data_IF_648996778158
#
_entry.id   IF_648996778158
#
_cell.length_a   1.000
_cell.length_b   1.000
_cell.length_c   1.000
_cell.angle_alpha   90.00
_cell.angle_beta   90.00
_cell.angle_gamma   90.00
#
_symmetry.space_group_name_H-M   'P 1'
#
loop_
_entity.id
_entity.type
_entity.pdbx_description
1 polymer ?
#
# COMPACT_ATOMS: atom_id res chain seq x y z
N UNK A 1 -20.37 -6.57 -1.70
CA UNK A 1 -18.65 -6.31 -1.43
C UNK A 1 -18.47 -6.21 -0.49
N UNK A 2 -17.23 -6.97 0.45
CA UNK A 2 -16.77 -6.14 1.46
C UNK A 2 -16.10 -5.40 1.37
N UNK A 3 -15.59 -4.28 2.54
CA UNK A 3 -14.62 -3.43 2.22
C UNK A 3 -13.19 -3.74 2.37
N UNK A 4 -13.06 -5.06 2.60
CA UNK A 4 -11.36 -5.54 2.41
C UNK A 4 -11.53 -6.03 1.28
N UNK A 5 -12.19 -6.12 0.21
CA UNK A 5 -11.98 -6.59 -1.03
C UNK A 5 -11.93 -5.64 -2.13
N UNK A 6 -12.79 -5.01 -1.65
CA UNK A 6 -12.47 -3.22 -2.41
C UNK A 6 -11.10 -2.85 -2.43
N UNK A 7 -10.98 -2.61 -1.29
CA UNK A 7 -9.16 -2.42 -1.22
C UNK A 7 -8.22 -3.06 -1.77
N UNK A 8 -8.70 -4.64 -1.43
CA UNK A 8 -7.66 -5.44 -2.40
C UNK A 8 -7.56 -5.63 -3.91
N UNK A 9 -8.69 -5.28 -4.20
CA UNK A 9 -9.10 -5.28 -5.49
C UNK A 9 -8.22 -3.55 -6.46
N UNK A 10 -8.42 -2.72 -5.39
CA UNK A 10 -7.72 -1.53 -5.77
C UNK A 10 -6.72 -1.66 -5.37
N UNK A 11 -5.59 -1.85 -4.47
CA UNK A 11 -4.60 -1.85 -4.57
C UNK A 11 -3.70 -2.62 -5.59
N UNK A 12 -4.20 -4.03 -5.91
CA UNK A 12 -3.93 -4.77 -7.32
C UNK A 12 -4.09 -4.03 -8.22
N UNK A 13 -5.11 -3.53 -8.75
CA UNK A 13 -4.64 -3.12 -9.97
C UNK A 13 -3.88 -1.76 -10.07
N UNK A 14 -3.12 -1.23 -8.90
CA UNK A 14 -1.73 -0.69 -9.27
C UNK A 14 -0.83 -1.48 -9.44
N UNK A 15 0.31 -1.79 -10.91
CA UNK A 15 1.12 -1.70 -10.82
C UNK A 15 2.55 -1.36 -10.36
N UNK A 16 2.54 -1.31 -8.85
CA UNK A 16 3.79 -0.86 -7.75
C UNK A 16 4.87 -2.01 -8.07
N UNK A 17 5.29 -2.18 -9.11
CA UNK A 17 6.67 -2.95 -9.78
C UNK A 17 8.11 -2.21 -8.66
N UNK A 18 8.34 -3.10 -7.93
CA UNK A 18 9.58 -2.19 -7.12
C UNK A 18 10.39 -1.56 -8.10
N UNK A 19 10.52 -0.14 -7.36
CA UNK A 19 10.34 0.22 -6.17
C UNK A 19 9.26 0.78 -6.40
N UNK A 20 8.42 1.42 -7.46
CA UNK A 20 7.51 1.88 -7.37
C UNK A 20 6.32 1.59 -6.78
N UNK A 21 5.47 3.02 -5.89
CA UNK A 21 4.58 2.39 -4.91
C UNK A 21 2.92 2.51 -5.84
N UNK A 22 3.08 3.23 -7.02
CA UNK A 22 1.86 3.62 -7.57
C UNK A 22 0.95 3.60 -6.73
N UNK A 23 0.90 4.86 -6.14
CA UNK A 23 -0.03 5.32 -5.33
C UNK A 23 -0.66 4.47 -4.27
N UNK A 24 -0.44 3.44 -3.75
CA UNK A 24 -0.51 2.33 -2.75
C UNK A 24 -0.60 3.04 -1.62
N UNK A 25 0.45 3.71 -1.11
CA UNK A 25 0.61 4.62 0.08
C UNK A 25 -0.63 5.83 -0.06
N UNK A 26 -0.39 6.14 -0.35
CA UNK A 26 -1.76 7.64 -0.89
C UNK A 26 -2.76 7.57 -0.68
N UNK A 27 -3.57 6.04 -1.14
CA UNK A 27 -4.59 5.20 -1.30
C UNK A 27 -5.08 4.89 0.52
N UNK A 28 -3.98 4.23 1.00
CA UNK A 28 -3.91 4.00 2.23
C UNK A 28 -4.04 5.24 3.15
N UNK A 29 -3.14 6.57 3.21
CA UNK A 29 -3.33 7.27 3.93
C UNK A 29 -5.07 7.99 3.82
N UNK A 30 -5.47 8.19 2.81
CA UNK A 30 -6.50 8.36 2.08
C UNK A 30 -7.84 8.31 3.44
N UNK A 31 -7.42 6.67 3.58
CA UNK A 31 -8.55 5.96 4.40
C UNK A 31 -8.32 6.35 5.71
N UNK A 32 -7.10 6.47 6.13
CA UNK A 32 -6.97 5.69 7.58
C UNK A 32 -6.61 7.62 8.25
N UNK A 33 -6.53 8.59 7.48
CA UNK A 33 -6.47 9.91 8.16
C UNK A 33 -7.39 10.64 8.60
N UNK A 34 -8.66 10.20 8.10
CA UNK A 34 -9.99 10.10 8.72
C UNK A 34 -10.57 9.60 9.99
N UNK A 35 -9.86 8.35 10.32
CA UNK A 35 -9.74 7.90 11.31
C UNK A 35 -8.80 8.25 12.56
N UNK A 36 -8.62 9.46 12.20
CA UNK A 36 -7.12 9.94 13.10
C UNK A 36 -5.51 9.12 13.07
N UNK A 37 -5.32 8.68 12.33
CA UNK A 37 -3.90 7.86 11.70
C UNK A 37 -3.54 9.49 11.56
N UNK A 38 -1.71 9.86 12.01
CA UNK A 38 -1.25 10.96 11.45
C UNK A 38 -0.22 10.00 10.58
N UNK A 39 -0.07 10.74 9.31
CA UNK A 39 0.86 9.79 8.02
C UNK A 39 1.93 10.44 8.29
N UNK A 40 3.07 10.04 8.25
CA UNK A 40 4.79 10.53 8.11
C UNK A 40 5.34 9.91 7.26
N UNK A 41 5.79 10.25 5.96
CA UNK A 41 6.18 9.94 4.81
C UNK A 41 7.76 9.77 5.36
N UNK A 42 8.24 9.20 4.76
CA UNK A 42 9.67 8.43 4.80
C UNK A 42 10.61 8.05 3.49
N UNK A 43 10.78 9.05 2.58
CA UNK A 43 10.88 8.45 1.46
C UNK A 43 12.44 8.78 1.74
N UNK A 44 13.74 7.50 0.99
CA UNK A 44 14.41 7.65 1.17
C UNK A 44 15.41 6.89 -0.34
N UNK A 45 16.32 7.38 -0.85
CA UNK A 45 16.58 6.98 -2.48
C UNK A 45 15.22 6.96 -3.57
N UNK A 46 14.79 5.62 -3.93
CA UNK A 46 13.97 5.45 -4.37
C UNK A 46 12.45 4.92 -4.06
N UNK A 47 12.87 4.93 -2.67
CA UNK A 47 11.80 3.98 -1.89
C UNK A 47 10.89 4.53 -0.81
N UNK A 48 9.80 4.47 -1.36
CA UNK A 48 8.62 5.63 -0.73
C UNK A 48 8.60 4.28 0.92
N UNK A 49 8.16 5.31 2.08
CA UNK A 49 8.11 4.63 3.35
C UNK A 49 7.13 5.09 3.77
N UNK A 50 6.09 5.09 4.44
CA UNK A 50 4.81 5.37 5.15
C UNK A 50 5.22 4.72 6.66
N UNK A 51 4.91 5.72 8.00
CA UNK A 51 4.88 5.43 8.64
C UNK A 51 3.45 6.04 9.07
N UNK A 52 2.47 5.50 9.92
CA UNK A 52 0.48 5.71 9.66
C UNK A 52 0.78 5.04 11.39
N UNK A 53 0.52 6.24 12.39
CA UNK A 53 0.40 6.21 13.29
C UNK A 53 -0.89 6.86 14.46
N UNK A 54 -1.31 6.25 14.83
CA UNK A 54 -2.83 6.49 16.34
C UNK A 54 -2.88 6.84 17.17
N UNK A 55 -2.33 7.75 18.14
CA UNK A 55 -2.03 7.47 19.61
C UNK A 55 -0.27 7.43 19.96
N UNK A 56 -0.03 8.22 21.74
CA UNK A 56 1.32 8.50 21.47
C UNK A 56 1.79 7.44 22.95
N UNK A 57 0.58 6.92 23.44
CA UNK A 57 0.94 5.52 24.47
C UNK A 57 1.60 3.89 23.86
N UNK A 58 1.91 3.60 25.21
CA UNK A 58 2.33 2.09 25.04
C UNK A 58 1.35 1.57 25.59
N UNK A 59 1.64 0.06 24.91
CA UNK A 59 1.72 -0.43 24.12
C UNK A 59 1.50 0.28 22.73
N UNK A 60 3.06 0.16 21.84
CA UNK A 60 2.55 -0.02 20.23
C UNK A 60 2.73 -1.39 19.63
N UNK A 61 1.52 -1.16 19.43
CA UNK A 61 0.75 -2.26 18.11
C UNK A 61 1.66 -2.01 16.55
N UNK A 62 1.90 -2.68 15.53
CA UNK A 62 2.17 -1.91 14.39
C UNK A 62 2.06 -3.55 13.56
N UNK A 63 1.47 -2.87 12.44
CA UNK A 63 1.31 -3.66 11.07
C UNK A 63 2.37 -3.28 9.97
N UNK A 64 2.59 -4.18 9.90
CA UNK A 64 4.44 -4.21 8.84
C UNK A 64 3.99 -4.82 7.51
N UNK A 65 4.47 -4.16 6.45
CA UNK A 65 3.82 -4.82 5.17
C UNK A 65 4.78 -3.86 4.43
N UNK A 66 4.79 -4.50 2.90
CA UNK A 66 5.06 -3.93 1.76
C UNK A 66 3.92 -3.26 0.64
N UNK A 67 4.04 -2.93 -0.11
CA UNK A 67 3.12 -2.35 -1.47
C UNK A 67 3.71 -2.66 -2.78
N UNK A 68 5.40 -2.88 -2.84
CA UNK A 68 5.60 -3.40 -3.99
C UNK A 68 5.27 -4.77 -4.30
N UNK A 69 5.51 -5.33 -5.63
CA UNK A 69 5.20 -6.49 -6.28
C UNK A 69 6.29 -6.91 -7.44
N UNK A 70 6.88 -8.08 -7.36
CA UNK A 70 7.70 -8.25 -8.69
C UNK A 70 7.18 -8.08 -10.17
N UNK A 71 7.89 -7.62 -10.87
CA UNK A 71 7.23 -8.10 -12.52
C UNK A 71 6.68 -8.82 -12.60
N UNK A 72 5.75 -8.69 -13.51
CA UNK A 72 4.76 -9.80 -14.09
C UNK A 72 5.11 -11.24 -15.09
N UNK A 73 5.82 -10.77 -15.72
CA UNK A 73 6.53 -12.04 -16.37
C UNK A 73 5.89 -11.53 -17.87
N UNK A 74 5.32 -12.51 -18.69
CA UNK A 74 4.99 -12.15 -19.71
C UNK A 74 3.48 -12.38 -19.78
N UNK A 75 2.64 -11.02 -20.23
CA UNK A 75 1.36 -11.02 -20.17
C UNK A 75 0.29 -11.86 -20.91
N UNK A 76 0.87 -12.53 -21.70
CA UNK A 76 0.28 -13.60 -22.83
C UNK A 76 -0.26 -14.87 -21.70
N UNK A 77 0.98 -15.12 -20.79
CA UNK A 77 1.20 -16.09 -20.31
C UNK A 77 0.19 -16.38 -19.07
N UNK A 78 -0.74 -14.95 -18.56
CA UNK A 78 -2.04 -15.06 -17.80
C UNK A 78 -2.96 -14.92 -18.37
N UNK A 79 -4.28 -15.81 -17.70
CA UNK A 79 -5.76 -15.73 -18.05
C UNK A 79 -6.26 -14.78 -17.51
N UNK A 80 -5.85 -13.75 -16.94
CA UNK A 80 -6.28 -12.76 -16.45
C UNK A 80 -5.62 -11.37 -16.50
N UNK A 81 -5.84 -10.20 -16.93
CA UNK A 81 -4.26 -9.30 -16.59
C UNK A 81 -3.52 -9.50 -15.24
N UNK A 82 -2.57 -9.18 -15.18
CA UNK A 82 -2.17 -9.14 -13.76
C UNK A 82 -2.16 -8.31 -12.57
N UNK A 83 -3.01 -7.28 -13.25
CA UNK A 83 -3.31 -5.70 -12.68
C UNK A 83 -4.54 -5.38 -13.25
#
# INVERSE_FOLDING_TARGET
MSETLELAKALIARPSVTPEDAGCMDLIVERLQPLGFEAEFLDFDDTRNLWLRRGESRPLFVFLGHTDVVPPGDPAAWTFPPF
#
